data_IF_074044693379
#
_entry.id   IF_074044693379
#
_cell.length_a   1.000
_cell.length_b   1.000
_cell.length_c   1.000
_cell.angle_alpha   90.00
_cell.angle_beta   90.00
_cell.angle_gamma   90.00
#
_symmetry.space_group_name_H-M   'P 1'
#
loop_
_entity.id
_entity.type
_entity.pdbx_description
1 polymer ?
#
# COMPACT_ATOMS: atom_id res chain seq x y z
N UNK A 1 10.89 23.90 11.60
CA UNK A 1 10.36 23.11 10.81
C UNK A 1 11.04 22.07 9.37
N UNK A 2 12.84 22.41 10.41
CA UNK A 2 13.87 21.83 9.81
C UNK A 2 14.47 20.34 10.27
N UNK A 3 13.55 19.75 10.65
CA UNK A 3 13.94 18.35 11.50
C UNK A 3 13.56 16.98 10.45
N UNK A 4 12.41 17.20 10.40
CA UNK A 4 11.42 16.43 9.65
C UNK A 4 12.17 15.28 8.55
N UNK A 5 12.73 16.62 7.27
CA UNK A 5 12.98 16.39 6.15
C UNK A 5 14.11 15.58 6.09
N UNK A 6 15.40 15.56 6.71
CA UNK A 6 16.52 14.95 7.37
C UNK A 6 16.38 13.60 8.25
N UNK A 7 15.24 13.45 8.87
CA UNK A 7 14.71 12.02 8.87
C UNK A 7 14.55 11.32 8.04
N UNK A 8 13.73 12.02 7.26
CA UNK A 8 13.63 11.16 6.35
C UNK A 8 14.26 10.83 4.91
N UNK A 9 14.94 11.80 4.85
CA UNK A 9 16.02 11.30 3.93
C UNK A 9 16.96 10.24 4.32
N UNK A 10 17.41 10.15 5.39
CA UNK A 10 18.13 9.09 6.23
C UNK A 10 17.08 8.31 6.09
N UNK A 11 16.21 7.94 6.44
CA UNK A 11 15.26 6.91 6.68
C UNK A 11 15.35 6.56 4.99
N UNK A 12 14.86 7.29 3.90
CA UNK A 12 14.68 6.44 2.94
C UNK A 12 15.79 5.74 1.98
N UNK A 13 16.73 6.49 2.17
CA UNK A 13 17.98 5.87 1.94
C UNK A 13 18.97 4.53 2.67
N UNK A 14 18.41 4.88 4.07
CA UNK A 14 19.08 3.24 4.53
C UNK A 14 18.18 2.20 4.47
N UNK A 15 17.04 2.70 4.07
CA UNK A 15 15.86 1.36 4.01
C UNK A 15 16.09 1.40 2.32
N UNK A 16 17.05 1.93 1.88
CA UNK A 16 16.93 1.87 0.03
C UNK A 16 18.50 0.67 0.16
N UNK A 17 19.05 0.66 1.31
CA UNK A 17 20.24 -0.17 1.31
C UNK A 17 20.12 -1.53 2.03
N UNK A 18 18.54 -1.40 2.51
CA UNK A 18 18.49 -2.87 2.78
C UNK A 18 18.30 -2.96 4.30
N UNK A 19 18.33 -1.75 5.16
CA UNK A 19 18.21 -1.91 6.75
C UNK A 19 16.59 -1.88 6.81
N UNK A 20 16.68 -2.64 8.34
CA UNK A 20 15.00 -2.39 8.51
C UNK A 20 14.47 -1.01 9.44
N UNK A 21 13.24 -1.17 9.01
CA UNK A 21 12.61 0.26 9.75
C UNK A 21 13.08 -0.25 11.44
N UNK A 22 13.45 -0.93 12.17
CA UNK A 22 13.86 -1.40 13.14
C UNK A 22 15.10 -0.47 13.57
N UNK A 23 16.30 -1.05 12.75
CA UNK A 23 17.64 -0.95 12.55
C UNK A 23 17.53 1.06 12.37
N UNK A 24 16.95 1.24 11.39
CA UNK A 24 16.79 2.84 11.40
C UNK A 24 15.93 3.55 12.06
N UNK A 25 15.46 3.11 12.94
CA UNK A 25 14.52 3.92 14.25
C UNK A 25 15.75 3.96 14.83
N UNK A 26 16.50 3.04 15.62
CA UNK A 26 17.53 3.00 16.45
C UNK A 26 18.56 3.65 16.40
N UNK A 27 18.90 3.69 14.62
CA UNK A 27 20.29 4.67 14.59
C UNK A 27 19.65 6.29 14.49
N UNK A 28 18.25 6.46 14.04
CA UNK A 28 18.15 7.76 14.43
C UNK A 28 17.90 8.18 15.76
N UNK A 29 17.55 7.48 16.48
CA UNK A 29 17.29 7.93 18.04
C UNK A 29 18.66 7.67 18.73
N UNK A 30 19.45 7.05 18.88
CA UNK A 30 21.10 6.74 19.21
C UNK A 30 21.88 8.14 18.44
N UNK A 31 21.02 8.71 17.43
CA UNK A 31 21.73 10.30 17.05
C UNK A 31 21.00 11.26 17.73
N UNK A 32 20.21 11.06 18.58
CA UNK A 32 19.32 12.22 19.24
C UNK A 32 18.12 12.80 18.32
N UNK A 33 17.71 12.01 18.22
CA UNK A 33 16.39 12.32 17.32
C UNK A 33 15.14 12.17 18.22
N UNK A 34 14.25 12.82 18.40
CA UNK A 34 13.29 12.50 19.25
C UNK A 34 12.45 11.38 18.63
N UNK A 35 11.90 10.24 19.25
CA UNK A 35 11.47 8.91 18.58
C UNK A 35 10.09 9.61 18.52
N UNK A 36 9.13 10.23 18.95
CA UNK A 36 8.13 10.30 18.28
C UNK A 36 7.94 10.99 16.91
N UNK A 37 8.97 12.11 16.23
CA UNK A 37 9.27 12.53 14.94
C UNK A 37 10.18 11.03 14.66
N UNK A 38 10.77 10.51 14.61
CA UNK A 38 11.15 9.35 14.24
C UNK A 38 10.19 8.01 13.91
N UNK A 39 9.24 8.12 14.57
CA UNK A 39 8.27 7.10 14.72
C UNK A 39 7.46 7.84 13.39
N UNK A 40 6.73 8.81 13.66
CA UNK A 40 5.69 9.29 12.26
C UNK A 40 6.23 9.71 10.74
N UNK A 41 7.48 9.54 10.72
CA UNK A 41 8.71 9.95 9.48
C UNK A 41 8.26 8.25 8.68
N UNK A 42 8.59 7.27 10.01
CA UNK A 42 8.59 5.74 9.47
C UNK A 42 7.46 5.47 8.96
N UNK A 43 6.52 5.77 9.75
CA UNK A 43 4.76 5.42 9.51
C UNK A 43 4.42 5.93 8.50
N UNK A 44 5.15 7.39 7.90
CA UNK A 44 4.60 7.75 7.06
C UNK A 44 5.51 7.74 5.40
N UNK A 45 6.52 7.02 5.11
CA UNK A 45 7.27 6.16 4.45
C UNK A 45 6.64 4.76 4.66
N UNK A 46 6.51 3.98 5.06
CA UNK A 46 5.54 2.65 4.80
C UNK A 46 4.36 3.11 4.53
N UNK A 47 3.37 3.84 4.72
CA UNK A 47 2.03 4.15 4.29
C UNK A 47 2.81 4.29 2.60
N UNK A 48 3.45 5.30 2.54
CA UNK A 48 3.91 5.86 1.13
C UNK A 48 4.46 4.51 0.29
N UNK A 49 5.22 3.80 0.65
CA UNK A 49 5.34 3.10 0.38
C UNK A 49 4.44 1.47 -0.37
N UNK A 50 3.44 1.25 0.52
CA UNK A 50 2.38 0.67 0.54
C UNK A 50 1.38 1.50 -0.51
N UNK A 51 0.95 2.68 -0.83
CA UNK A 51 0.43 3.50 -1.46
C UNK A 51 1.22 2.72 -3.40
N UNK A 52 2.39 3.13 -3.43
CA UNK A 52 2.88 3.09 -4.36
C UNK A 52 3.23 1.85 -5.03
N UNK A 53 3.24 0.86 -3.80
CA UNK A 53 2.86 -0.61 -4.54
C UNK A 53 2.02 -0.88 -4.94
N UNK A 54 0.47 -0.23 -4.30
CA UNK A 54 -0.87 -0.31 -4.89
C UNK A 54 -0.63 0.24 -5.86
N UNK A 55 -0.14 1.39 -6.36
CA UNK A 55 -0.38 1.90 -7.51
C UNK A 55 0.31 1.60 -8.86
N UNK A 56 0.52 0.65 -8.89
CA UNK A 56 0.98 -0.03 -9.83
C UNK A 56 0.07 -1.41 -10.61
N UNK A 57 -0.83 -1.54 -9.65
CA UNK A 57 -1.60 -2.84 -10.07
C UNK A 57 -3.11 -2.02 -10.62
N UNK A 58 -3.07 -1.54 -11.86
CA UNK A 58 -4.33 -1.17 -12.36
C UNK A 58 -5.48 -2.23 -12.28
N UNK A 59 -6.85 -2.17 -12.02
CA UNK A 59 -7.60 -3.10 -12.40
C UNK A 59 -7.82 -3.10 -14.05
N UNK A 60 -8.15 -4.45 -14.26
CA UNK A 60 -8.16 -4.25 -15.69
C UNK A 60 -9.81 -3.96 -16.03
N UNK A 61 -9.56 -3.37 -17.60
CA UNK A 61 -10.87 -3.10 -18.25
C UNK A 61 -12.02 -3.58 -17.76
N UNK A 62 -13.10 -3.34 -18.11
CA UNK A 62 -14.67 -3.80 -17.97
C UNK A 62 -14.76 -4.85 -19.21
N UNK A 63 -13.72 -4.46 -20.43
CA UNK A 63 -13.45 -5.51 -21.53
C UNK A 63 -13.03 -6.71 -21.14
N UNK A 64 -12.08 -7.00 -19.87
CA UNK A 64 -11.15 -8.06 -20.12
C UNK A 64 -11.92 -9.15 -19.51
N UNK A 65 -13.32 -9.52 -19.04
CA UNK A 65 -13.53 -10.42 -18.56
C UNK A 65 -13.41 -10.49 -17.18
N UNK A 66 -14.61 -11.57 -16.63
CA UNK A 66 -15.12 -11.78 -15.17
C UNK A 66 -13.79 -12.49 -14.23
N UNK A 67 -12.83 -13.12 -15.55
CA UNK A 67 -11.39 -13.99 -14.76
C UNK A 67 -10.04 -13.29 -14.62
N UNK A 68 -10.03 -12.07 -15.45
CA UNK A 68 -9.22 -11.07 -14.97
C UNK A 68 -9.89 -10.35 -13.77
N UNK A 69 -10.91 -9.70 -13.29
CA UNK A 69 -11.44 -9.23 -12.55
C UNK A 69 -10.68 -9.91 -11.18
N UNK A 70 -11.82 -11.61 -11.27
CA UNK A 70 -11.41 -11.91 -10.05
C UNK A 70 -9.83 -12.26 -9.59
N UNK A 71 -8.63 -12.30 -11.07
CA UNK A 71 -7.16 -12.43 -10.43
C UNK A 71 -7.11 -11.06 -9.69
N UNK A 72 -7.50 -10.13 -10.19
CA UNK A 72 -7.10 -9.26 -9.97
C UNK A 72 -7.70 -8.93 -8.00
N UNK A 73 -8.82 -9.16 -7.54
CA UNK A 73 -9.34 -9.13 -6.04
C UNK A 73 -8.60 -10.23 -5.89
N UNK A 74 -8.03 -11.22 -6.01
CA UNK A 74 -7.16 -12.67 -5.29
C UNK A 74 -5.90 -11.59 -5.16
N UNK A 75 -5.16 -10.85 -5.94
CA UNK A 75 -3.82 -10.71 -5.67
C UNK A 75 -4.33 -9.33 -4.55
N UNK A 76 -5.48 -8.39 -4.87
CA UNK A 76 -5.55 -6.73 -3.53
C UNK A 76 -5.79 -7.96 -2.32
N UNK A 77 -6.59 -9.15 -2.39
CA UNK A 77 -6.87 -9.43 -1.05
C UNK A 77 -5.55 -10.16 -0.08
N UNK A 78 -5.17 -10.74 -1.13
CA UNK A 78 -3.41 -11.01 -0.64
C UNK A 78 -2.83 -10.45 -0.03
N UNK A 79 -3.03 -9.21 -0.70
CA UNK A 79 -2.14 -7.99 -0.19
C UNK A 79 -2.62 -7.16 1.04
N UNK A 80 -3.58 -7.56 1.51
CA UNK A 80 -4.50 -7.36 2.83
C UNK A 80 -5.58 -5.49 2.38
N UNK A 81 -5.65 -5.52 1.22
CA UNK A 81 -6.28 -4.56 0.59
C UNK A 81 -7.44 -4.70 1.13
N UNK A 82 -8.56 -3.54 1.94
CA UNK A 82 -9.83 -3.87 1.97
C UNK A 82 -10.76 -4.15 0.55
N UNK A 83 -11.70 -4.82 0.91
CA UNK A 83 -12.90 -4.86 -0.12
C UNK A 83 -13.17 -3.95 -0.84
N UNK A 84 -13.63 -2.69 -0.33
CA UNK A 84 -13.68 -1.38 -0.22
C UNK A 84 -13.17 -0.31 -1.54
N UNK A 85 -11.96 -0.50 -0.79
CA UNK A 85 -10.84 -0.10 -1.62
C UNK A 85 -10.89 -1.07 -3.01
N UNK A 86 -10.40 -2.22 -3.25
CA UNK A 86 -10.81 -2.93 -4.32
C UNK A 86 -11.93 -2.71 -5.18
N UNK A 87 -13.23 -2.14 -4.88
CA UNK A 87 -14.26 -1.89 -5.36
C UNK A 87 -14.35 -0.70 -5.76
N UNK A 88 -13.69 0.49 -4.88
CA UNK A 88 -13.90 1.56 -5.47
C UNK A 88 -12.92 1.75 -6.78
N UNK A 89 -12.13 1.20 -7.05
CA UNK A 89 -11.05 1.12 -7.88
C UNK A 89 -11.63 0.42 -9.28
N UNK A 90 -12.21 -0.89 -9.29
CA UNK A 90 -12.95 -1.51 -9.86
C UNK A 90 -14.15 -0.64 -10.80
N UNK A 91 -14.73 -0.17 -9.96
CA UNK A 91 -15.82 0.92 -10.52
C UNK A 91 -15.28 2.34 -11.46
N UNK A 92 -14.18 2.59 -10.87
CA UNK A 92 -13.29 3.70 -11.32
C UNK A 92 -12.71 3.83 -12.77
N UNK A 93 -12.54 1.93 -13.18
CA UNK A 93 -12.32 2.06 -14.76
C UNK A 93 -13.46 0.88 -15.30
N UNK A 94 -14.66 1.34 -15.14
CA UNK A 94 -16.04 1.17 -15.69
C UNK A 94 -16.55 -0.39 -15.54
N UNK A 95 -15.98 -0.90 -14.59
CA UNK A 95 -16.72 -2.00 -14.34
C UNK A 95 -18.15 -1.77 -13.35
N UNK A 96 -19.17 -3.11 -13.29
CA UNK A 96 -20.54 -2.99 -12.87
C UNK A 96 -20.27 -2.82 -11.32
N UNK A 97 -21.16 -2.41 -10.16
CA UNK A 97 -21.00 -3.09 -9.15
C UNK A 97 -21.26 -4.70 -8.94
N UNK A 98 -21.89 -4.88 -9.73
CA UNK A 98 -22.69 -5.99 -9.93
C UNK A 98 -21.71 -7.44 -9.95
N UNK A 99 -20.52 -7.02 -11.33
CA UNK A 99 -19.58 -7.94 -11.89
C UNK A 99 -18.50 -8.03 -10.40
N UNK A 100 -18.65 -6.63 -10.19
CA UNK A 100 -17.58 -6.77 -8.74
C UNK A 100 -18.00 -7.66 -7.78
N UNK A 101 -19.32 -7.70 -7.12
CA UNK A 101 -20.21 -8.15 -5.96
C UNK A 101 -20.05 -9.92 -6.63
N UNK A 102 -20.27 -10.74 -7.38
CA UNK A 102 -20.39 -11.35 -8.13
C UNK A 102 -19.04 -12.58 -7.91
N UNK A 103 -18.19 -11.65 -8.46
CA UNK A 103 -16.67 -12.18 -8.81
C UNK A 103 -16.38 -12.37 -7.25
N UNK A 104 -16.39 -11.07 -6.21
CA UNK A 104 -16.00 -11.00 -4.85
C UNK A 104 -16.91 -12.33 -3.97
N UNK A 105 -18.01 -12.37 -4.14
CA UNK A 105 -18.69 -13.26 -3.06
C UNK A 105 -17.84 -15.09 -3.50
N UNK A 106 -17.94 -14.88 -5.33
CA UNK A 106 -17.12 -16.12 -5.24
C UNK A 106 -15.85 -16.69 -5.12
N UNK A 107 -14.98 -15.89 -4.84
CA UNK A 107 -14.09 -15.62 -4.11
C UNK A 107 -13.76 -15.55 -3.08
N UNK A 108 -15.06 -15.23 -1.87
CA UNK A 108 -14.97 -15.40 -0.49
C UNK A 108 -15.60 -16.23 0.29
N UNK A 109 -16.71 -16.70 -0.51
CA UNK A 109 -17.72 -17.67 -0.02
C UNK A 109 -18.77 -16.83 0.73
N UNK A 110 -18.89 -15.38 0.95
CA UNK A 110 -19.76 -14.84 1.43
C UNK A 110 -20.78 -13.86 0.80
#
# INVERSE_FOLDING_TARGET
>A
MKNKTRIEEYAKNSLKKGHSSREVRQSLISAGWEEKDVNEVLILISVSKAKEKLSYIQPPANTAGSAKLEAYIIDMLSRGVSSQKIRDRVLSVGWKEQDFMESYHKITGK
#
